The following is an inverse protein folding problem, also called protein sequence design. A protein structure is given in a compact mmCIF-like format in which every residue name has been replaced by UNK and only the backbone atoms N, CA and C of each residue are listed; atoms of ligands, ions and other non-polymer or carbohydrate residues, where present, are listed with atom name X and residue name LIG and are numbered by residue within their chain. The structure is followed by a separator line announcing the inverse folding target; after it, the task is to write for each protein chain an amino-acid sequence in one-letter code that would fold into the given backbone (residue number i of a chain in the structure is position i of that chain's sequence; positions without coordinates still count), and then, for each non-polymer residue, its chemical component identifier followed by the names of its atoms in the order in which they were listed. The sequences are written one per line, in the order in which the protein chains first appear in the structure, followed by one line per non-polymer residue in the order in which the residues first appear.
data_IF_274462920793
#
_entry.id   IF_274462920793
#
_cell.length_a   1.000
_cell.length_b   1.000
_cell.length_c   1.000
_cell.angle_alpha   90.00
_cell.angle_beta   90.00
_cell.angle_gamma   90.00
#
_symmetry.space_group_name_H-M   'P 1'
#
loop_
_entity.id
_entity.type
_entity.pdbx_description
1 polymer ?
#
# COMPACT_ATOMS: atom_id res chain seq x y z
N UNK A 1 -31.22 -16.20 22.66
CA UNK A 1 -29.84 -15.04 22.49
C UNK A 1 -29.55 -14.98 21.06
N UNK A 2 -29.59 -14.17 20.62
CA UNK A 2 -28.84 -13.20 19.23
C UNK A 2 -27.21 -13.86 19.28
N UNK A 3 -26.72 -14.94 18.35
CA UNK A 3 -25.89 -14.99 18.16
C UNK A 3 -24.74 -13.36 17.18
N UNK A 4 -23.44 -13.16 17.33
CA UNK A 4 -22.86 -12.33 16.18
C UNK A 4 -23.00 -13.04 14.95
N UNK A 5 -23.24 -11.86 13.83
CA UNK A 5 -23.00 -11.96 12.49
C UNK A 5 -22.41 -10.96 11.60
N UNK A 6 -21.75 -11.60 10.36
CA UNK A 6 -21.55 -10.63 9.53
C UNK A 6 -22.68 -10.11 8.71
N UNK A 7 -22.69 -9.07 8.81
CA UNK A 7 -24.19 -8.35 7.99
C UNK A 7 -23.58 -7.52 6.57
N UNK A 8 -22.77 -7.29 6.44
CA UNK A 8 -21.42 -7.01 5.54
C UNK A 8 -20.11 -6.49 6.04
N UNK A 9 -19.26 -6.96 4.55
CA UNK A 9 -17.88 -6.47 4.70
C UNK A 9 -17.90 -5.32 3.28
N UNK A 10 -17.09 -4.33 3.48
CA UNK A 10 -17.01 -3.28 3.28
C UNK A 10 -15.48 -3.06 2.90
N UNK A 11 -14.62 -2.84 1.54
CA UNK A 11 -13.38 -2.64 1.53
C UNK A 11 -12.82 -0.98 1.04
N UNK A 12 -11.52 -0.73 1.32
CA UNK A 12 -10.95 0.16 0.38
C UNK A 12 -9.41 0.54 -0.27
N UNK A 13 -9.54 0.62 -1.15
CA UNK A 13 -7.72 0.40 -1.62
C UNK A 13 -7.16 2.22 -1.72
N UNK A 14 -6.06 2.27 -1.82
CA UNK A 14 -5.67 3.51 -2.07
C UNK A 14 -6.19 4.12 -3.59
N UNK A 15 -6.21 4.83 -3.91
CA UNK A 15 -6.71 5.39 -5.68
C UNK A 15 -5.56 5.57 -6.46
N UNK A 16 -4.51 4.92 -6.09
CA UNK A 16 -2.87 5.43 -7.06
C UNK A 16 -2.66 3.80 -6.95
N UNK A 17 -2.07 3.13 -7.80
CA UNK A 17 -1.69 2.14 -7.59
C UNK A 17 -0.33 2.08 -8.28
N UNK A 18 0.75 1.39 -7.89
CA UNK A 18 1.82 0.81 -8.63
C UNK A 18 1.98 -0.50 -9.64
N UNK A 19 2.94 -0.74 -10.64
CA UNK A 19 3.02 -1.82 -11.32
C UNK A 19 4.13 -2.87 -10.44
N UNK A 20 4.07 -4.11 -10.94
CA UNK A 20 5.14 -5.17 -10.39
C UNK A 20 6.54 -4.87 -10.64
N UNK A 21 6.67 -3.66 -11.93
CA UNK A 21 7.91 -3.44 -12.34
C UNK A 21 8.44 -2.57 -11.49
N UNK A 22 7.54 -0.98 -11.45
CA UNK A 22 7.62 0.10 -10.57
C UNK A 22 7.96 -0.35 -9.14
N UNK A 23 7.36 -1.41 -8.39
CA UNK A 23 7.28 -2.14 -7.53
C UNK A 23 9.01 -2.61 -7.39
N UNK A 24 9.46 -3.29 -7.89
CA UNK A 24 10.55 -4.17 -8.24
C UNK A 24 12.24 -2.96 -7.65
N UNK A 25 11.47 -1.96 -8.76
CA UNK A 25 12.32 -0.81 -9.18
C UNK A 25 12.82 0.43 -8.20
N UNK A 26 11.76 0.54 -7.37
CA UNK A 26 11.61 1.09 -5.69
C UNK A 26 12.19 0.25 -4.81
N UNK A 27 11.96 -0.81 -4.95
CA UNK A 27 12.75 -2.01 -3.94
C UNK A 27 14.17 -2.08 -4.09
N UNK A 28 14.85 -2.13 -5.58
CA UNK A 28 16.03 -2.18 -5.81
C UNK A 28 16.95 -0.54 -5.73
N UNK A 29 15.89 0.36 -5.37
CA UNK A 29 16.58 1.46 -5.07
C UNK A 29 16.72 1.98 -3.56
N UNK A 30 15.72 1.14 -2.63
CA UNK A 30 16.21 1.18 -1.20
C UNK A 30 17.12 0.30 -0.92
N UNK A 31 17.85 -0.49 -1.74
CA UNK A 31 18.57 -2.01 -1.41
C UNK A 31 19.67 -1.33 -1.48
N UNK A 32 20.53 -1.26 -0.46
CA UNK A 32 22.22 -0.37 -0.74
C UNK A 32 23.30 -1.72 -1.68
N UNK A 33 22.59 -3.14 -0.70
CA UNK A 33 23.75 -4.30 -1.30
C UNK A 33 23.32 -4.56 -2.61
N UNK A 34 23.83 -3.99 -3.75
CA UNK A 34 23.64 -4.67 -5.41
C UNK A 34 23.24 -6.16 -5.60
N UNK A 35 24.21 -7.27 -5.04
CA UNK A 35 24.22 -7.90 -4.94
C UNK A 35 22.74 -8.68 -4.75
N UNK A 36 22.05 -8.34 -3.85
CA UNK A 36 20.91 -8.83 -3.78
C UNK A 36 19.87 -7.92 -4.60
N UNK A 37 20.31 -7.04 -5.69
CA UNK A 37 19.00 -7.24 -6.60
C UNK A 37 18.57 -8.17 -7.85
N UNK A 38 19.49 -9.26 -8.01
CA UNK A 38 19.21 -10.57 -8.03
C UNK A 38 18.22 -10.83 -7.54
N UNK A 39 17.76 -11.57 -6.73
CA UNK A 39 17.26 -11.71 -5.72
C UNK A 39 15.79 -10.74 -5.41
N UNK A 40 15.78 -9.67 -5.49
CA UNK A 40 14.37 -9.03 -5.08
C UNK A 40 13.91 -9.21 -6.32
N UNK A 41 14.46 -8.98 -7.88
CA UNK A 41 13.72 -8.83 -9.05
C UNK A 41 13.55 -10.22 -9.13
N UNK A 42 13.89 -11.76 -8.67
CA UNK A 42 13.06 -12.99 -8.85
C UNK A 42 12.23 -13.12 -7.98
N UNK A 43 12.49 -11.95 -7.05
CA UNK A 43 10.77 -12.52 -5.66
C UNK A 43 9.91 -11.69 -6.29
N UNK A 44 10.32 -10.19 -6.87
CA UNK A 44 8.66 -9.34 -7.76
C UNK A 44 8.59 -10.47 -8.58
N UNK A 45 8.76 -11.22 -9.13
CA UNK A 45 8.54 -11.85 -10.66
C UNK A 45 7.72 -13.14 -10.55
N UNK A 46 8.27 -13.52 -8.40
CA UNK A 46 7.21 -14.94 -8.22
C UNK A 46 6.32 -14.53 -7.65
N UNK A 47 5.96 -13.44 -7.31
CA UNK A 47 4.99 -12.68 -6.02
C UNK A 47 3.17 -12.75 -6.53
N UNK A 48 3.25 -12.99 -7.96
CA UNK A 48 1.90 -12.62 -8.70
C UNK A 48 1.30 -11.57 -8.84
N UNK A 49 1.96 -10.62 -8.16
CA UNK A 49 1.21 -9.65 -7.89
C UNK A 49 1.18 -8.29 -8.60
N UNK A 50 0.44 -7.98 -9.83
CA UNK A 50 0.45 -7.36 -11.00
C UNK A 50 0.37 -5.66 -10.61
N UNK A 51 -0.06 -5.69 -9.47
CA UNK A 51 -0.52 -3.97 -8.82
C UNK A 51 -0.53 -4.13 -7.49
N UNK A 52 -0.18 -2.63 -7.01
CA UNK A 52 0.10 -2.40 -5.49
C UNK A 52 -0.76 -1.29 -5.28
N UNK A 53 -1.61 -1.37 -4.50
CA UNK A 53 -2.39 0.27 -4.35
C UNK A 53 -1.10 0.60 -2.69
N UNK A 54 -0.75 1.53 -3.26
CA UNK A 54 -0.06 3.15 -2.27
C UNK A 54 -0.86 4.34 -1.85
N UNK A 55 -0.75 4.73 -1.06
CA UNK A 55 -0.87 5.98 -0.50
C UNK A 55 0.12 7.06 -1.17
N UNK A 56 1.39 6.68 -1.24
CA UNK A 56 2.73 6.84 -0.88
C UNK A 56 2.91 7.43 -2.33
N UNK A 57 2.54 6.89 -3.69
CA UNK A 57 2.71 7.14 -4.84
C UNK A 57 1.53 8.42 -5.19
N UNK A 58 3.05 9.29 -6.44
CA UNK A 58 2.36 10.11 -7.64
C UNK A 58 1.33 9.31 -8.07
N UNK A 59 1.37 10.24 -9.39
CA UNK A 59 0.15 10.38 -10.36
C UNK A 59 1.20 9.51 -11.40
N UNK A 60 2.72 9.85 -11.36
CA UNK A 60 3.27 8.78 -12.30
C UNK A 60 3.95 7.34 -11.22
N UNK A 61 3.49 6.83 -10.48
CA UNK A 61 3.87 5.72 -9.39
C UNK A 61 5.12 5.82 -8.66
N UNK A 62 5.29 7.16 -8.88
CA UNK A 62 7.00 7.89 -8.41
C UNK A 62 7.18 7.54 -6.52
N UNK A 63 7.88 7.26 -5.82
CA UNK A 63 7.69 7.04 -4.21
C UNK A 63 8.78 8.38 -3.45
N UNK A 64 8.41 9.88 -3.63
CA UNK A 64 9.54 10.56 -2.93
C UNK A 64 9.81 10.12 -1.43
N UNK A 65 8.90 9.92 -0.70
CA UNK A 65 8.57 9.46 0.57
C UNK A 65 10.10 8.88 1.49
N UNK A 66 11.13 7.98 0.48
CA UNK A 66 12.08 7.66 0.81
C UNK A 66 12.95 8.99 0.37
N UNK A 67 13.09 9.70 -0.35
CA UNK A 67 14.70 9.98 -1.14
C UNK A 67 15.56 10.67 -0.65
N UNK A 68 14.94 11.18 0.56
CA UNK A 68 15.99 11.63 1.70
C UNK A 68 16.37 10.92 2.44
N UNK A 69 16.00 9.48 2.42
CA UNK A 69 16.77 7.98 3.02
C UNK A 69 15.71 7.59 3.78
N UNK A 70 15.93 6.83 5.10
CA UNK A 70 14.93 6.11 5.90
C UNK A 70 14.10 7.56 7.11
N UNK A 71 12.69 7.57 6.59
CA UNK A 71 11.52 8.22 6.99
C UNK A 71 12.18 7.60 8.48
N UNK A 72 11.94 9.02 9.79
CA UNK A 72 11.70 8.28 10.69
C UNK A 72 10.09 8.00 11.35
N UNK A 73 9.78 6.76 12.22
CA UNK A 73 8.34 6.75 12.85
C UNK A 73 7.67 7.72 12.73
N UNK A 74 8.22 9.11 13.65
CA UNK A 74 7.54 10.46 13.58
C UNK A 74 7.01 10.29 11.99
N UNK A 75 7.83 10.69 11.12
CA UNK A 75 7.36 11.01 9.99
C UNK A 75 6.33 10.26 9.04
N UNK A 76 6.61 8.37 9.27
CA UNK A 76 5.52 7.20 9.02
C UNK A 76 4.49 7.67 9.44
N UNK A 77 4.43 7.91 10.81
CA UNK A 77 3.04 8.16 11.57
C UNK A 77 2.12 9.36 10.95
N UNK A 78 2.75 10.56 10.74
CA UNK A 78 2.17 11.76 10.00
C UNK A 78 1.15 11.83 9.05
N UNK A 79 2.41 10.95 7.44
CA UNK A 79 1.52 10.20 6.78
C UNK A 79 0.33 8.98 6.98
N UNK A 80 0.76 8.02 7.86
CA UNK A 80 -0.47 7.15 8.34
C UNK A 80 -1.61 8.29 9.01
N UNK A 81 -1.53 8.88 9.63
CA UNK A 81 -2.83 9.56 10.38
C UNK A 81 -3.76 10.50 9.16
N UNK A 82 -2.88 10.99 7.92
CA UNK A 82 -3.21 11.39 6.86
C UNK A 82 -4.14 10.59 5.76
N UNK A 83 -3.66 9.38 5.86
CA UNK A 83 -4.29 8.45 4.44
C UNK A 83 -5.13 7.56 5.46
N UNK A 84 -5.23 6.92 6.45
CA UNK A 84 -5.85 5.92 6.91
C UNK A 84 -7.02 6.01 7.35
N UNK A 85 -7.28 7.26 8.14
CA UNK A 85 -8.91 7.93 8.53
C UNK A 85 -9.89 7.65 6.70
N UNK A 86 -9.09 8.47 6.18
CA UNK A 86 -10.24 8.40 4.75
C UNK A 86 -10.16 6.73 4.09
N UNK A 87 -9.20 6.08 4.21
CA UNK A 87 -9.72 4.65 4.23
C UNK A 87 -10.03 3.66 4.86
N UNK A 88 -10.39 4.65 5.95
CA UNK A 88 -11.37 3.59 6.85
C UNK A 88 -12.76 4.27 6.55
N UNK A 89 -12.84 5.19 6.45
CA UNK A 89 -14.36 5.76 6.17
C UNK A 89 -14.64 5.14 5.00
N UNK A 90 -13.80 4.86 3.77
CA UNK A 90 -14.53 4.31 2.65
C UNK A 90 -14.99 3.56 2.86
N UNK A 91 -14.22 2.30 3.46
CA UNK A 91 -14.95 0.77 3.83
C UNK A 91 -15.69 0.75 5.10
N UNK A 92 -15.74 1.58 5.51
CA UNK A 92 -17.01 1.68 6.63
C UNK A 92 -18.01 1.96 5.67
N UNK A 93 -18.20 3.27 5.21
CA UNK A 93 -19.61 3.49 4.07
C UNK A 93 -19.60 2.22 2.80
N UNK A 94 -18.74 1.93 2.21
CA UNK A 94 -19.21 0.43 1.53
C UNK A 94 -19.95 -0.71 2.29
N UNK A 95 -19.05 -0.81 3.76
CA UNK A 95 -20.24 -1.88 4.74
C UNK A 95 -21.54 -1.28 4.87
N UNK A 96 -21.32 -0.49 5.39
CA UNK A 96 -22.89 0.58 5.81
C UNK A 96 -24.00 -0.03 4.37
N UNK A 97 -23.61 0.90 3.37
CA UNK A 97 -23.99 0.83 1.54
C UNK A 97 -24.71 -0.27 1.81
N UNK A 98 -23.96 -2.05 1.89
CA UNK A 98 -24.11 -3.02 1.81
C UNK A 98 -24.79 -4.06 2.64
N UNK A 99 -24.71 -2.84 4.28
CA UNK A 99 -25.67 -4.02 5.07
C UNK A 99 -27.33 -4.09 4.62
N UNK A 100 -27.47 -4.85 4.79
CA UNK A 100 -29.06 -5.16 3.93
C UNK A 100 -29.90 -5.06 5.53
#
# INVERSE_FOLDING_TARGET
MNKPAILAIGTAAPPRSITQDQAREIACSLEPDKDRHRVIRALYRRAGVRRRGSVLCDKRGEIDFYAGGQPTTAERMACYVEHAAVLARRAAAEALENAA
#
